data_IF_798624361977
#
_entry.id   IF_798624361977
#
_cell.length_a   1.000
_cell.length_b   1.000
_cell.length_c   1.000
_cell.angle_alpha   90.00
_cell.angle_beta   90.00
_cell.angle_gamma   90.00
#
_symmetry.space_group_name_H-M   'P 1'
#
loop_
_entity.id
_entity.type
_entity.pdbx_description
1 polymer ?
#
# COMPACT_ATOMS: atom_id res chain seq x y z
N UNK A 1 9.33 -20.77 33.41
CA UNK A 1 8.97 -21.45 32.37
C UNK A 1 9.43 -22.44 31.07
N UNK A 2 8.95 -23.55 30.73
CA UNK A 2 9.26 -24.03 29.88
C UNK A 2 9.34 -23.58 28.95
N UNK A 3 10.22 -24.00 27.56
CA UNK A 3 10.10 -23.92 26.22
C UNK A 3 8.29 -23.63 25.64
N UNK A 4 7.93 -25.05 26.46
CA UNK A 4 6.37 -25.06 25.70
C UNK A 4 5.32 -24.18 26.01
N UNK A 5 5.44 -23.75 27.69
CA UNK A 5 4.68 -22.26 27.79
C UNK A 5 4.75 -21.62 27.58
N UNK A 6 5.60 -20.93 27.12
CA UNK A 6 6.29 -20.19 26.32
C UNK A 6 6.07 -19.72 24.69
N UNK A 7 6.06 -21.13 24.18
CA UNK A 7 5.52 -21.02 23.05
C UNK A 7 3.84 -20.42 22.83
N UNK A 8 3.02 -21.54 23.95
CA UNK A 8 1.49 -21.70 23.64
C UNK A 8 1.30 -20.18 24.08
N UNK A 9 2.24 -19.42 25.18
CA UNK A 9 1.71 -17.83 25.67
C UNK A 9 1.77 -17.08 24.38
N UNK A 10 2.67 -17.12 23.73
CA UNK A 10 2.98 -16.51 22.27
C UNK A 10 2.22 -16.79 21.51
N UNK A 11 1.29 -17.83 21.05
CA UNK A 11 0.55 -18.43 20.26
C UNK A 11 -0.83 -17.85 20.85
N UNK A 12 -1.00 -17.54 21.69
CA UNK A 12 -1.81 -16.62 22.24
C UNK A 12 -2.02 -15.61 22.23
N UNK A 13 -0.60 -14.86 22.31
CA UNK A 13 -0.82 -13.35 22.22
C UNK A 13 -0.84 -13.01 20.68
N UNK A 14 -0.37 -13.88 19.77
CA UNK A 14 -0.42 -14.13 18.67
C UNK A 14 -2.10 -13.86 18.08
N UNK A 15 -2.78 -14.69 18.33
CA UNK A 15 -4.23 -14.58 18.25
C UNK A 15 -4.72 -13.69 18.92
N UNK A 16 -4.44 -13.08 20.24
CA UNK A 16 -5.69 -12.03 20.84
C UNK A 16 -4.50 -10.45 19.68
N UNK A 17 -3.29 -10.20 19.02
CA UNK A 17 -3.19 -9.01 18.78
C UNK A 17 -3.68 -9.39 16.97
N UNK A 18 -3.68 -10.34 16.57
CA UNK A 18 -4.02 -10.70 15.27
C UNK A 18 -5.78 -10.18 15.30
N UNK A 19 -5.97 -10.76 16.73
CA UNK A 19 -7.51 -10.35 16.68
C UNK A 19 -8.34 -8.72 16.46
N UNK A 20 -7.56 -8.03 17.18
CA UNK A 20 -7.35 -6.98 17.36
C UNK A 20 -7.02 -6.49 15.75
N UNK A 21 -5.93 -6.87 15.01
CA UNK A 21 -5.31 -6.65 13.88
C UNK A 21 -6.40 -6.59 12.88
N UNK A 22 -6.64 -7.37 12.31
CA UNK A 22 -7.63 -8.14 11.25
C UNK A 22 -9.23 -8.05 11.51
N UNK A 23 -9.41 -8.15 12.92
CA UNK A 23 -11.10 -8.22 13.34
C UNK A 23 -11.22 -7.40 14.04
N UNK A 24 -10.86 -6.03 14.37
CA UNK A 24 -11.57 -5.03 15.10
C UNK A 24 -11.88 -5.44 16.54
N UNK A 25 -11.23 -6.86 16.96
CA UNK A 25 -11.65 -7.50 17.94
C UNK A 25 -12.91 -8.77 17.93
N UNK A 26 -13.19 -8.54 16.95
CA UNK A 26 -13.79 -10.13 16.31
C UNK A 26 -13.00 -11.39 16.35
N UNK A 27 -13.88 -12.39 17.44
CA UNK A 27 -13.33 -13.39 17.44
C UNK A 27 -13.39 -14.27 16.04
N UNK A 28 -11.84 -14.96 16.11
CA UNK A 28 -11.99 -15.75 14.96
C UNK A 28 -12.59 -16.86 14.70
N UNK A 29 -12.97 -17.45 13.67
CA UNK A 29 -13.78 -18.76 13.45
C UNK A 29 -12.79 -20.10 13.44
N UNK A 30 -13.25 -21.17 13.68
CA UNK A 30 -11.95 -22.47 13.85
C UNK A 30 -11.11 -22.16 12.29
N UNK A 31 -10.04 -21.91 12.54
CA UNK A 31 -9.53 -22.16 11.04
C UNK A 31 -8.82 -20.43 10.77
N UNK A 32 -9.46 -20.25 10.61
CA UNK A 32 -9.71 -18.74 9.90
C UNK A 32 -7.97 -17.34 10.64
N UNK A 33 -7.42 -17.67 11.96
CA UNK A 33 -6.50 -17.07 12.48
C UNK A 33 -5.34 -17.55 11.14
N UNK A 34 -5.08 -18.87 11.21
CA UNK A 34 -3.97 -19.56 10.35
C UNK A 34 -4.21 -19.05 8.77
N UNK A 35 -5.27 -18.87 8.42
CA UNK A 35 -5.57 -18.49 6.88
C UNK A 35 -5.61 -17.19 7.13
N UNK A 36 -5.60 -16.35 7.38
CA UNK A 36 -5.62 -14.79 7.86
C UNK A 36 -3.58 -14.71 7.88
N UNK A 37 -3.16 -15.48 9.16
CA UNK A 37 -1.90 -14.81 9.28
C UNK A 37 -0.91 -15.49 7.76
N UNK A 38 -1.66 -16.34 7.18
CA UNK A 38 -0.71 -16.96 6.03
C UNK A 38 -0.65 -15.86 4.66
N UNK A 39 -1.10 -15.22 4.65
CA UNK A 39 -1.95 -13.97 3.65
C UNK A 39 -0.30 -12.44 3.69
N UNK A 40 0.22 -12.57 4.99
CA UNK A 40 0.90 -11.65 5.53
C UNK A 40 2.47 -12.39 6.20
N UNK A 41 2.42 -13.26 6.39
CA UNK A 41 3.83 -14.44 7.23
C UNK A 41 4.03 -15.35 6.31
N UNK A 42 5.17 -15.90 6.69
CA UNK A 42 5.19 -17.50 5.94
C UNK A 42 4.54 -18.33 6.20
N UNK A 43 4.04 -18.70 4.87
CA UNK A 43 2.89 -20.18 5.37
C UNK A 43 2.74 -21.00 5.74
N UNK A 44 4.19 -21.89 5.88
CA UNK A 44 4.90 -23.30 6.08
C UNK A 44 4.87 -22.83 7.46
N UNK A 45 5.57 -21.14 7.90
CA UNK A 45 6.14 -21.32 9.68
C UNK A 45 4.53 -21.46 10.08
N UNK A 46 3.49 -19.96 9.60
CA UNK A 46 2.42 -20.40 10.27
C UNK A 46 1.97 -21.79 10.68
N UNK A 47 1.92 -22.35 9.21
CA UNK A 47 0.82 -24.13 9.42
C UNK A 47 1.94 -24.83 10.38
N UNK A 48 3.10 -25.15 10.88
CA UNK A 48 4.40 -25.45 11.38
C UNK A 48 3.79 -25.11 12.93
N UNK A 49 3.52 -23.55 13.19
CA UNK A 49 3.37 -23.38 14.32
C UNK A 49 1.52 -23.67 14.53
N UNK A 50 1.12 -23.74 13.59
CA UNK A 50 -0.50 -24.12 14.31
C UNK A 50 -0.40 -25.74 14.80
N UNK A 51 0.02 -26.32 13.86
CA UNK A 51 -0.18 -28.22 13.91
C UNK A 51 0.80 -28.37 15.39
N UNK A 52 1.57 -27.68 15.44
CA UNK A 52 2.49 -28.06 16.51
C UNK A 52 1.82 -27.62 17.89
N UNK A 53 1.43 -26.57 17.89
CA UNK A 53 0.28 -26.31 19.03
C UNK A 53 -0.86 -27.07 19.44
N UNK A 54 -1.33 -27.88 18.04
CA UNK A 54 -2.60 -28.65 17.70
C UNK A 54 -1.98 -29.62 18.72
N UNK A 55 -0.77 -30.46 18.58
CA UNK A 55 -0.18 -31.54 19.45
C UNK A 55 -0.05 -31.27 20.52
N UNK A 56 0.78 -30.10 20.84
CA UNK A 56 0.61 -29.95 22.65
C UNK A 56 -0.79 -29.71 23.49
N UNK A 57 -1.54 -29.27 22.63
CA UNK A 57 -2.43 -28.96 23.10
C UNK A 57 -3.67 -30.07 23.67
N UNK A 58 -3.62 -30.89 22.49
CA UNK A 58 -4.52 -32.18 22.12
C UNK A 58 -4.25 -33.41 22.16
N UNK A 59 -2.99 -33.74 22.36
CA UNK A 59 -2.44 -35.71 21.80
C UNK A 59 -1.28 -35.98 23.01
N UNK A 60 -0.83 -34.98 23.52
CA UNK A 60 0.60 -34.72 24.24
C UNK A 60 0.37 -35.39 25.56
N UNK A 61 -0.10 -36.57 26.29
CA UNK A 61 0.28 -36.83 27.84
C UNK A 61 1.84 -37.54 27.97
N UNK A 62 2.54 -38.18 26.67
CA UNK A 62 3.07 -38.82 27.43
C UNK A 62 4.33 -38.56 26.53
N UNK A 63 4.31 -37.81 25.68
CA UNK A 63 5.90 -37.36 24.55
C UNK A 63 6.34 -35.80 25.22
N UNK A 64 7.33 -35.68 26.08
CA UNK A 64 7.95 -34.02 25.78
C UNK A 64 8.27 -33.87 24.34
N UNK A 65 7.69 -33.00 23.46
CA UNK A 65 8.20 -32.83 22.73
C UNK A 65 7.90 -31.15 22.53
N UNK A 66 9.36 -30.15 22.40
CA UNK A 66 9.53 -28.97 22.92
C UNK A 66 9.29 -28.14 21.81
N UNK A 67 9.34 -26.78 21.86
CA UNK A 67 9.58 -25.81 20.55
C UNK A 67 10.96 -25.43 20.35
N UNK A 68 11.50 -25.26 19.10
CA UNK A 68 12.67 -24.68 18.59
C UNK A 68 12.59 -23.03 19.13
N UNK A 69 13.38 -22.86 19.65
CA UNK A 69 13.56 -21.39 19.61
C UNK A 69 13.29 -20.79 18.59
N UNK A 70 13.57 -20.92 17.29
CA UNK A 70 12.99 -20.38 15.99
C UNK A 70 11.84 -20.44 15.89
N UNK A 71 11.18 -21.20 16.34
CA UNK A 71 9.23 -21.09 16.12
C UNK A 71 8.73 -19.94 17.14
N UNK A 72 9.24 -19.87 18.49
CA UNK A 72 9.08 -18.73 19.08
C UNK A 72 9.49 -17.33 18.92
N UNK A 73 10.68 -17.23 18.09
CA UNK A 73 11.32 -15.73 17.74
C UNK A 73 10.42 -15.69 16.61
N UNK A 74 9.79 -16.79 15.47
CA UNK A 74 8.96 -16.54 14.44
C UNK A 74 7.70 -15.83 15.01
N UNK A 75 6.85 -16.56 16.41
CA UNK A 75 5.88 -15.65 16.62
C UNK A 75 5.79 -14.64 17.86
N UNK A 76 7.28 -14.05 18.08
CA UNK A 76 7.16 -12.91 18.56
C UNK A 76 7.72 -11.92 17.64
N UNK A 77 7.69 -12.41 16.30
CA UNK A 77 7.88 -11.55 14.99
C UNK A 77 6.68 -11.07 14.64
N UNK A 78 5.60 -11.88 14.84
CA UNK A 78 4.60 -11.61 14.25
C UNK A 78 3.79 -10.81 15.04
N UNK A 79 4.02 -10.90 16.50
CA UNK A 79 4.00 -9.94 17.66
C UNK A 79 3.64 -8.73 17.24
N UNK A 80 5.39 -8.32 17.24
CA UNK A 80 5.87 -7.14 17.13
C UNK A 80 5.15 -6.41 15.66
N UNK A 81 5.00 -7.00 14.48
CA UNK A 81 4.56 -6.76 13.12
C UNK A 81 3.34 -5.85 13.25
N UNK A 82 2.17 -7.26 13.85
CA UNK A 82 1.36 -6.51 14.48
C UNK A 82 0.83 -5.33 15.54
N UNK A 83 1.49 -5.30 16.20
CA UNK A 83 1.34 -4.40 17.61
C UNK A 83 2.44 -2.61 16.92
N UNK A 84 3.08 -3.18 16.06
CA UNK A 84 3.65 -1.97 15.14
C UNK A 84 3.52 -1.69 13.86
N UNK A 85 3.15 -1.61 12.85
CA UNK A 85 2.28 -2.16 11.74
C UNK A 85 3.46 -1.07 11.05
N UNK A 86 3.94 -1.26 9.70
CA UNK A 86 4.62 -0.07 8.79
C UNK A 86 3.96 0.69 8.37
N UNK A 87 4.40 2.12 8.33
CA UNK A 87 3.71 2.95 8.47
C UNK A 87 4.05 3.09 6.64
N UNK A 88 3.61 4.13 5.69
CA UNK A 88 3.89 4.04 4.44
C UNK A 88 4.51 5.13 4.07
N UNK A 89 5.69 5.96 5.39
CA UNK A 89 6.86 6.39 5.00
C UNK A 89 8.15 5.56 4.72
N UNK A 90 7.80 4.33 5.20
CA UNK A 90 9.23 3.40 4.54
C UNK A 90 8.60 2.76 3.34
N UNK A 91 7.39 3.05 2.33
CA UNK A 91 7.26 2.69 0.95
C UNK A 91 7.42 3.51 -0.17
N UNK A 92 6.71 4.73 0.56
CA UNK A 92 6.12 5.56 -0.41
C UNK A 92 7.32 6.39 -1.27
N UNK A 93 7.02 6.76 -2.77
CA UNK A 93 8.41 7.70 -2.92
C UNK A 93 8.00 9.28 -2.46
N UNK A 94 9.44 9.73 -1.92
CA UNK A 94 9.14 11.03 -0.73
C UNK A 94 8.87 12.33 -1.79
N UNK A 95 8.32 13.42 -1.45
CA UNK A 95 8.02 14.15 -2.50
C UNK A 95 9.70 15.21 -3.12
N UNK A 96 10.41 14.90 -2.47
CA UNK A 96 11.78 15.60 -2.69
C UNK A 96 12.59 14.45 -3.54
N UNK A 97 12.05 13.67 -3.85
CA UNK A 97 12.20 12.39 -4.80
C UNK A 97 11.08 12.43 -6.14
N UNK A 98 9.63 12.87 -6.05
CA UNK A 98 8.86 13.09 -7.01
C UNK A 98 9.08 13.70 -8.21
N UNK A 99 9.06 13.22 -9.22
CA UNK A 99 8.68 13.97 -10.45
C UNK A 99 7.23 14.46 -10.38
N UNK A 100 7.56 16.11 -11.11
CA UNK A 100 6.04 17.07 -10.37
C UNK A 100 6.70 17.73 -11.81
N UNK A 101 5.33 18.36 -12.16
CA UNK A 101 5.11 19.57 -13.11
C UNK A 101 4.58 20.60 -12.40
N UNK A 102 4.24 21.39 -13.48
CA UNK A 102 3.92 23.29 -13.11
C UNK A 102 3.14 22.66 -14.67
N UNK A 103 2.29 23.71 -14.50
CA UNK A 103 1.43 24.37 -15.76
C UNK A 103 1.79 25.28 -16.61
N UNK A 104 3.46 25.87 -16.39
CA UNK A 104 4.13 26.61 -17.38
C UNK A 104 5.21 25.76 -17.97
N UNK A 105 5.14 24.15 -17.71
CA UNK A 105 6.03 23.38 -17.69
C UNK A 105 5.92 23.37 -19.68
N UNK A 106 7.14 22.82 -20.21
CA UNK A 106 7.16 22.65 -21.80
C UNK A 106 6.63 21.08 -21.58
N UNK A 107 5.52 20.80 -22.18
CA UNK A 107 5.29 19.50 -22.29
C UNK A 107 6.22 18.57 -23.06
N UNK A 108 6.80 18.75 -23.79
CA UNK A 108 7.43 17.79 -24.73
C UNK A 108 8.60 17.17 -23.87
N UNK A 109 9.34 18.14 -23.15
CA UNK A 109 10.39 17.88 -21.50
C UNK A 109 9.72 17.26 -20.34
N UNK A 110 7.98 17.78 -20.39
CA UNK A 110 7.74 16.28 -19.29
C UNK A 110 7.57 14.96 -19.94
N UNK A 111 6.61 14.93 -21.19
CA UNK A 111 7.19 13.48 -22.22
C UNK A 111 8.00 13.20 -22.43
N UNK A 112 9.20 13.58 -22.17
CA UNK A 112 10.52 12.96 -22.37
C UNK A 112 10.90 12.24 -21.33
N UNK A 113 10.74 13.38 -20.52
CA UNK A 113 11.01 12.38 -18.74
C UNK A 113 9.95 11.41 -18.62
N UNK A 114 8.72 11.34 -18.74
CA UNK A 114 8.01 10.41 -18.34
C UNK A 114 8.82 8.92 -19.26
N UNK A 115 8.97 9.22 -20.28
CA UNK A 115 9.53 8.27 -21.33
C UNK A 115 10.86 6.90 -21.02
N UNK A 116 11.77 8.25 -20.48
CA UNK A 116 13.11 8.09 -19.92
C UNK A 116 12.78 7.18 -18.50
N UNK A 117 12.09 7.46 -17.75
CA UNK A 117 11.55 7.36 -15.99
C UNK A 117 10.45 5.88 -16.09
N UNK A 118 9.88 5.61 -17.70
CA UNK A 118 8.80 4.99 -17.17
C UNK A 118 7.39 5.40 -16.20
N UNK A 119 7.33 6.77 -16.48
CA UNK A 119 6.19 7.63 -15.86
C UNK A 119 5.02 7.59 -16.52
N UNK A 120 3.70 6.72 -16.27
CA UNK A 120 2.56 7.05 -17.00
C UNK A 120 1.83 8.18 -16.14
N UNK A 121 2.10 8.80 -15.10
CA UNK A 121 1.45 10.17 -14.01
C UNK A 121 2.51 11.17 -13.59
N UNK A 122 2.31 12.15 -13.86
CA UNK A 122 3.20 13.29 -13.60
C UNK A 122 2.07 14.26 -12.27
N UNK A 123 1.98 14.29 -10.95
CA UNK A 123 1.21 15.41 -10.41
C UNK A 123 1.46 16.83 -10.84
N UNK A 124 0.69 17.73 -11.10
CA UNK A 124 0.60 18.97 -11.61
C UNK A 124 0.62 19.87 -10.41
N UNK A 125 1.66 20.49 -9.64
CA UNK A 125 1.55 21.32 -8.86
C UNK A 125 1.42 22.50 -8.71
N UNK A 126 0.79 23.55 -8.14
CA UNK A 126 0.40 24.94 -8.00
C UNK A 126 1.82 25.74 -7.25
N UNK A 127 2.07 27.28 -7.17
CA UNK A 127 2.85 27.28 -6.32
C UNK A 127 3.38 27.95 -5.02
N UNK A 128 1.71 26.93 -4.22
CA UNK A 128 1.82 26.55 -2.78
C UNK A 128 1.86 25.16 -2.56
N UNK A 129 2.40 23.82 -3.39
CA UNK A 129 2.84 22.93 -3.55
C UNK A 129 2.05 22.01 -3.09
N UNK A 130 0.39 22.38 -3.76
CA UNK A 130 -0.52 21.68 -3.23
C UNK A 130 -1.25 20.51 -4.88
N UNK A 131 -1.56 19.89 -5.01
CA UNK A 131 -2.04 18.84 -5.85
C UNK A 131 -2.87 19.84 -6.83
N UNK A 132 -2.97 19.95 -8.02
CA UNK A 132 -3.93 20.49 -9.23
C UNK A 132 -4.76 19.68 -10.11
N UNK A 133 -3.65 18.80 -10.39
CA UNK A 133 -3.90 18.00 -11.48
C UNK A 133 -3.05 17.05 -11.64
N UNK A 134 -3.73 16.18 -12.70
CA UNK A 134 -2.77 14.98 -13.15
C UNK A 134 -2.17 14.80 -14.72
N UNK A 135 -0.74 15.54 -15.15
CA UNK A 135 -0.46 14.87 -16.24
C UNK A 135 -0.09 13.44 -16.69
N UNK A 136 -0.97 12.77 -17.53
CA UNK A 136 -0.63 11.01 -17.89
C UNK A 136 -0.95 11.15 -19.65
N UNK A 137 -0.43 9.80 -20.07
CA UNK A 137 -0.80 9.58 -21.27
C UNK A 137 -2.21 9.63 -21.32
N UNK A 138 -3.25 9.34 -20.58
CA UNK A 138 -4.42 9.93 -20.55
C UNK A 138 -5.09 11.32 -21.29
N UNK A 139 -4.39 12.05 -20.57
CA UNK A 139 -4.59 13.47 -20.37
C UNK A 139 -4.62 13.65 -22.66
N UNK A 140 -3.57 13.55 -22.61
CA UNK A 140 -3.14 13.70 -23.75
C UNK A 140 -3.85 13.24 -24.86
N UNK A 141 -4.12 11.82 -24.95
CA UNK A 141 -5.45 10.82 -25.41
C UNK A 141 -7.17 11.32 -25.48
N UNK A 142 -7.15 12.03 -24.14
CA UNK A 142 -8.32 12.47 -24.23
C UNK A 142 -8.64 14.06 -24.79
N UNK A 143 -7.07 15.22 -24.87
CA UNK A 143 -7.09 16.38 -25.66
C UNK A 143 -7.10 16.14 -27.08
N UNK A 144 -6.41 14.72 -27.63
CA UNK A 144 -7.13 14.41 -28.51
C UNK A 144 -7.90 13.87 -29.48
N UNK A 145 -8.64 13.05 -28.66
CA UNK A 145 -10.04 12.61 -28.93
C UNK A 145 -11.02 13.58 -29.23
N UNK A 146 -10.98 14.84 -28.24
CA UNK A 146 -11.59 15.91 -28.14
C UNK A 146 -11.62 17.16 -29.49
N UNK A 147 -10.14 17.32 -29.31
CA UNK A 147 -9.74 18.47 -30.69
C UNK A 147 -9.59 17.96 -31.83
N UNK A 148 -9.18 17.15 -32.04
CA UNK A 148 -8.85 15.96 -33.75
C UNK A 148 -7.18 16.09 -34.22
N UNK A 149 -6.68 17.02 -33.64
CA UNK A 149 -5.38 17.26 -33.70
C UNK A 149 -4.58 17.30 -32.32
N UNK A 150 -3.12 16.90 -32.46
CA UNK A 150 -2.44 17.27 -31.40
C UNK A 150 -1.40 17.35 -32.11
N UNK A 151 -0.99 19.21 -32.10
CA UNK A 151 0.22 19.52 -31.89
C UNK A 151 1.11 19.98 -30.64
N UNK A 152 1.96 18.82 -30.37
CA UNK A 152 2.94 19.04 -29.04
C UNK A 152 4.34 19.71 -29.86
N UNK A 153 4.30 20.75 -29.89
CA UNK A 153 5.62 21.80 -30.80
C UNK A 153 6.30 22.24 -29.53
N UNK A 154 7.50 22.35 -29.47
CA UNK A 154 8.30 23.53 -28.55
C UNK A 154 7.96 24.63 -28.41
N UNK A 155 7.26 24.71 -27.03
CA UNK A 155 7.18 25.85 -26.60
C UNK A 155 5.51 25.45 -26.13
N UNK A 156 4.91 24.53 -26.18
CA UNK A 156 3.62 23.94 -25.76
C UNK A 156 3.77 23.56 -24.17
N UNK A 157 2.53 24.25 -23.72
CA UNK A 157 3.10 24.28 -22.37
C UNK A 157 1.84 23.15 -21.66
N UNK A 158 1.74 22.45 -20.31
CA UNK A 158 0.99 21.98 -19.84
C UNK A 158 -0.12 22.59 -19.40
N UNK A 159 -0.15 23.61 -19.20
CA UNK A 159 -1.58 24.63 -19.48
C UNK A 159 -2.37 24.94 -20.66
N UNK A 160 -2.47 24.00 -21.55
CA UNK A 160 -2.83 23.70 -22.75
C UNK A 160 -3.98 22.66 -22.56
N UNK A 161 -3.00 21.76 -21.54
CA UNK A 161 -3.97 20.69 -21.31
C UNK A 161 -4.82 20.53 -19.92
N UNK A 162 -5.15 22.16 -19.42
CA UNK A 162 -5.65 22.43 -18.18
C UNK A 162 -7.06 21.74 -17.99
N UNK A 163 -7.84 22.00 -18.98
CA UNK A 163 -9.41 21.31 -18.74
C UNK A 163 -9.35 19.56 -18.54
N UNK A 164 -8.21 19.02 -18.76
CA UNK A 164 -8.06 17.27 -18.91
C UNK A 164 -7.28 17.29 -17.64
N UNK A 165 -6.30 17.80 -17.10
CA UNK A 165 -5.52 17.56 -15.73
C UNK A 165 -6.21 17.58 -14.45
N UNK A 166 -7.58 17.81 -14.00
CA UNK A 166 -8.22 17.44 -12.82
C UNK A 166 -8.78 15.95 -12.65
N UNK A 167 -8.36 15.68 -11.39
CA UNK A 167 -8.01 14.36 -11.10
C UNK A 167 -9.79 13.23 -11.42
N UNK A 168 -10.63 14.19 -11.41
CA UNK A 168 -12.36 14.26 -12.02
C UNK A 168 -12.27 13.42 -13.22
N UNK A 169 -11.34 14.06 -13.94
CA UNK A 169 -11.24 13.87 -15.19
C UNK A 169 -10.69 12.80 -15.73
N UNK A 170 -10.14 12.11 -15.41
CA UNK A 170 -9.74 10.36 -15.45
C UNK A 170 -10.42 9.73 -15.01
N UNK A 171 -11.45 9.40 -16.01
CA UNK A 171 -12.57 8.21 -16.04
C UNK A 171 -11.67 6.80 -15.67
N UNK A 172 -10.89 6.28 -16.20
CA UNK A 172 -10.24 4.83 -15.85
C UNK A 172 -9.56 4.90 -14.51
N UNK A 173 -9.24 6.00 -14.14
CA UNK A 173 -8.36 5.52 -12.74
C UNK A 173 -9.45 6.78 -11.47
N UNK A 174 -8.68 6.63 -10.75
CA UNK A 174 -9.14 7.02 -9.12
C UNK A 174 -7.81 7.43 -8.93
N UNK A 175 -7.47 8.54 -7.79
CA UNK A 175 -6.58 9.54 -7.20
C UNK A 175 -7.24 9.30 -5.85
N UNK A 176 -6.34 8.42 -4.94
CA UNK A 176 -6.80 9.20 -3.42
C UNK A 176 -5.61 9.76 -2.93
N UNK A 177 -6.33 10.24 -1.13
CA UNK A 177 -5.71 10.65 -0.43
C UNK A 177 -5.55 9.97 1.22
N UNK A 178 -4.61 9.79 1.57
CA UNK A 178 -4.13 9.59 2.89
C UNK A 178 -3.34 10.10 3.71
N UNK A 179 -3.64 9.94 4.91
CA UNK A 179 -3.13 10.37 6.26
C UNK A 179 -1.36 10.07 6.28
N UNK A 180 -0.64 10.59 6.53
CA UNK A 180 0.75 10.48 6.95
C UNK A 180 1.14 8.96 7.06
N UNK A 181 0.17 8.95 8.52
CA UNK A 181 0.84 7.73 9.60
C UNK A 181 -0.06 6.97 9.03
N UNK A 182 -0.89 6.43 7.44
CA UNK A 182 -1.56 5.53 7.60
C UNK A 182 -0.65 4.35 7.56
N UNK A 183 -0.89 3.08 8.01
CA UNK A 183 0.03 1.88 7.19
C UNK A 183 0.04 1.35 5.89
N UNK A 184 1.08 0.37 5.89
CA UNK A 184 1.36 0.13 4.65
C UNK A 184 0.17 -1.55 4.42
N UNK A 185 -0.53 -1.47 5.58
CA UNK A 185 -1.75 -3.21 5.37
C UNK A 185 -2.78 -1.98 5.00
N UNK A 186 -2.56 -1.02 5.11
CA UNK A 186 -4.42 -0.45 5.18
C UNK A 186 -4.31 0.29 3.69
N UNK A 187 -2.91 0.33 3.26
CA UNK A 187 -3.03 0.46 1.52
C UNK A 187 -2.73 -0.48 1.22
N UNK A 188 -2.40 -1.96 1.25
CA UNK A 188 -3.01 -2.95 0.51
C UNK A 188 -4.52 -3.39 0.34
N UNK A 189 -5.27 -2.41 1.65
CA UNK A 189 -6.78 -3.45 1.60
C UNK A 189 -7.16 -2.53 0.64
N UNK A 190 -7.00 -0.92 0.50
CA UNK A 190 -7.45 -0.18 0.35
C UNK A 190 -7.15 -0.65 -1.72
N UNK A 191 -6.34 -0.85 -2.47
CA UNK A 191 -5.55 -1.27 -3.28
C UNK A 191 -6.67 -2.48 -3.59
N UNK A 192 -6.42 -3.69 -3.00
CA UNK A 192 -7.27 -4.64 -2.93
C UNK A 192 -8.94 -4.57 -3.03
N UNK A 193 -9.59 -3.47 -2.06
CA UNK A 193 -10.94 -3.72 -2.25
C UNK A 193 -11.91 -2.38 -3.45
N UNK A 194 -10.54 -1.73 -4.43
CA UNK A 194 -10.68 -0.99 -5.34
C UNK A 194 -10.32 -2.09 -6.68
N UNK A 195 -9.40 -3.05 -6.68
CA UNK A 195 -8.84 -3.88 -7.65
C UNK A 195 -10.72 -5.11 -7.52
N UNK A 196 -11.11 -5.43 -6.27
CA UNK A 196 -11.97 -6.17 -6.49
C UNK A 196 -13.68 -5.63 -7.07
N UNK A 197 -13.50 -4.09 -7.17
CA UNK A 197 -14.60 -3.61 -7.48
C UNK A 197 -14.39 -3.05 -9.22
N UNK A 198 -13.26 -3.55 -9.83
CA UNK A 198 -12.98 -3.38 -11.05
C UNK A 198 -12.26 -1.78 -11.46
N UNK A 199 -11.99 -0.73 -10.19
CA UNK A 199 -11.76 0.15 -10.22
C UNK A 199 -10.08 0.17 -9.95
N UNK A 200 -9.56 1.11 -10.74
CA UNK A 200 -8.26 0.88 -11.22
C UNK A 200 -7.62 3.08 -9.74
N UNK A 201 -6.78 2.18 -9.33
CA UNK A 201 -6.04 3.27 -8.84
C UNK A 201 -4.60 3.82 -9.24
N UNK A 202 -4.62 4.46 -9.48
CA UNK A 202 -3.30 5.33 -10.39
C UNK A 202 -2.52 5.77 -9.42
N UNK A 203 -2.54 6.67 -8.25
CA UNK A 203 -1.80 6.77 -7.22
C UNK A 203 -2.45 7.14 -6.23
N UNK A 204 -1.85 7.21 -4.65
CA UNK A 204 -2.31 7.27 -3.64
C UNK A 204 -1.35 8.59 -3.01
N UNK A 205 -1.65 9.71 -3.07
CA UNK A 205 -1.34 11.01 -2.10
C UNK A 205 -0.99 10.42 -0.60
N UNK A 206 0.01 10.67 0.08
CA UNK A 206 0.36 10.51 1.34
C UNK A 206 0.40 12.19 1.62
N UNK A 207 -0.80 12.69 2.99
CA UNK A 207 -0.89 14.17 3.18
C UNK A 207 -0.63 14.37 4.49
N UNK A 208 -0.63 15.22 5.35
CA UNK A 208 -0.44 15.29 6.84
C UNK A 208 -2.18 14.48 7.38
N UNK A 209 -2.87 14.75 6.99
CA UNK A 209 -4.00 14.01 7.56
C UNK A 209 -5.35 13.76 6.40
N UNK A 210 -4.73 13.39 4.68
CA UNK A 210 -5.53 12.96 3.94
C UNK A 210 -6.11 13.64 3.33
N UNK A 211 -6.40 15.35 3.30
CA UNK A 211 -6.87 15.99 2.56
C UNK A 211 -6.38 16.41 1.15
N UNK A 212 -6.80 16.81 0.19
CA UNK A 212 -6.90 17.02 -1.14
C UNK A 212 -5.96 18.75 -1.17
N UNK A 213 -6.11 19.52 -0.14
CA UNK A 213 -6.15 20.60 0.18
C UNK A 213 -4.51 21.08 1.00
N UNK A 214 -4.13 19.97 1.13
CA UNK A 214 -2.89 19.81 1.97
C UNK A 214 -1.19 19.27 0.58
N UNK A 215 -0.13 20.23 1.25
CA UNK A 215 0.79 19.85 0.65
C UNK A 215 1.15 18.29 0.63
N UNK A 216 1.27 17.47 -0.59
CA UNK A 216 2.10 16.20 -0.64
C UNK A 216 3.11 15.85 -0.06
N UNK A 217 3.48 14.59 0.73
CA UNK A 217 4.69 14.28 1.19
C UNK A 217 5.18 13.22 0.68
N UNK A 218 4.60 12.40 -0.13
CA UNK A 218 4.79 11.54 -1.50
C UNK A 218 3.87 10.38 -1.90
N UNK A 219 4.07 9.80 -2.59
CA UNK A 219 3.07 8.91 -3.30
C UNK A 219 3.44 7.40 -2.97
N UNK A 220 2.28 6.76 -3.51
CA UNK A 220 2.28 5.49 -3.09
C UNK A 220 1.38 4.87 -4.58
N UNK A 221 2.39 4.19 -5.26
CA UNK A 221 1.51 3.05 -6.64
C UNK A 221 1.33 2.10 -6.38
N UNK A 222 0.39 1.10 -6.88
CA UNK A 222 0.39 -0.42 -6.86
C UNK A 222 1.79 -1.04 -7.06
N UNK A 223 2.86 -0.65 -7.67
CA UNK A 223 3.80 -1.08 -8.09
C UNK A 223 4.97 -0.70 -6.44
N UNK A 224 4.66 -0.31 -5.20
CA UNK A 224 5.56 -0.16 -3.78
C UNK A 224 4.75 -0.75 -2.85
N UNK A 225 3.52 -1.31 -3.39
CA UNK A 225 3.00 -2.15 -2.65
C UNK A 225 3.30 -3.61 -2.85
N UNK A 226 2.73 -4.56 -4.06
CA UNK A 226 2.59 -5.39 -4.74
C UNK A 226 4.29 -6.15 -4.45
N UNK A 227 4.17 -7.21 -4.25
CA UNK A 227 5.40 -7.83 -4.33
C UNK A 227 6.43 -8.05 -3.07
N UNK A 228 5.70 -6.85 -2.00
CA UNK A 228 6.74 -6.67 -0.70
C UNK A 228 6.16 -7.41 0.56
N UNK A 229 6.61 -8.49 1.18
CA UNK A 229 5.93 -8.48 2.85
C UNK A 229 5.75 -7.66 3.55
N UNK A 230 4.49 -6.99 3.37
CA UNK A 230 4.29 -5.82 3.89
C UNK A 230 4.25 -5.69 5.90
N UNK A 231 4.17 -6.45 6.05
CA UNK A 231 4.34 -6.68 7.86
C UNK A 231 5.66 -7.02 8.13
#
# INVERSE_FOLDING_TARGET
>A
MSSTERFIESWKKVEHVAQMFYKQGEKFKEGELAHVLKKDFDSNKVEYCRDFRNLVQHKLKFFCVEPTSAMIQFLDGIINALENPAKISKIWVSKDKLFTASLEDETLLIMNKMQDNNYTHVPILNENELITGIFSENTLFQYFADKGIVDVGKGTQISEYKEYLPMEKHLNEKFLFVERDTTVYAIKQIFETHFAKGERIGMIFATHSGKQAEKILGIITPWDVLGKNVV
#
